data_IF_013119496339
#
_entry.id   IF_013119496339
#
_cell.length_a   1.000
_cell.length_b   1.000
_cell.length_c   1.000
_cell.angle_alpha   90.00
_cell.angle_beta   90.00
_cell.angle_gamma   90.00
#
_symmetry.space_group_name_H-M   'P 1'
#
loop_
_entity.id
_entity.type
_entity.pdbx_description
1 polymer ?
#
# COMPACT_ATOMS: atom_id res chain seq x y z
N UNK A 1 16.55 -5.27 5.78
CA UNK A 1 15.75 -6.10 7.11
C UNK A 1 14.67 -6.46 6.83
N UNK A 2 13.47 -5.53 5.96
CA UNK A 2 12.63 -5.66 6.25
C UNK A 2 11.70 -6.87 4.86
N UNK A 3 12.41 -6.83 3.82
CA UNK A 3 11.95 -8.19 2.97
C UNK A 3 12.30 -9.35 3.64
N UNK A 4 13.37 -9.15 4.53
CA UNK A 4 13.82 -10.56 5.29
C UNK A 4 12.73 -10.81 6.89
N UNK A 5 11.92 -9.68 7.24
CA UNK A 5 11.28 -10.05 8.07
C UNK A 5 9.79 -10.44 7.33
N UNK A 6 9.75 -9.95 6.47
CA UNK A 6 8.08 -10.93 6.29
C UNK A 6 8.71 -12.04 5.33
N UNK A 7 10.05 -12.26 4.69
CA UNK A 7 10.23 -13.74 4.42
C UNK A 7 10.52 -14.46 5.70
N UNK A 8 11.05 -13.92 6.73
CA UNK A 8 10.61 -15.22 8.04
C UNK A 8 9.64 -15.51 8.50
N UNK A 9 8.31 -14.74 7.83
CA UNK A 9 6.76 -14.99 7.72
C UNK A 9 6.30 -15.64 7.07
N UNK A 10 7.07 -15.78 6.06
CA UNK A 10 6.40 -16.93 4.97
C UNK A 10 5.97 -15.87 4.02
N UNK A 11 6.39 -15.04 3.59
CA UNK A 11 5.58 -13.95 3.02
C UNK A 11 6.77 -12.79 1.94
N UNK A 12 6.10 -13.05 0.70
CA UNK A 12 7.26 -12.16 -0.75
C UNK A 12 6.32 -10.72 -0.24
N UNK A 13 7.12 -9.37 -0.23
CA UNK A 13 7.28 -8.05 -1.22
C UNK A 13 7.28 -7.94 -2.37
N UNK A 14 6.43 -8.05 -3.23
CA UNK A 14 6.72 -7.30 -4.78
C UNK A 14 6.18 -5.69 -4.83
N UNK A 15 7.10 -4.73 -5.68
CA UNK A 15 6.84 -3.66 -5.84
C UNK A 15 5.69 -3.19 -6.81
N UNK A 16 5.03 -2.82 -6.19
CA UNK A 16 3.71 -1.93 -7.77
C UNK A 16 4.00 -0.94 -8.26
N UNK A 17 3.96 -0.85 -9.06
CA UNK A 17 3.96 0.63 -9.56
C UNK A 17 2.92 1.02 -9.88
N UNK A 18 2.04 2.53 -9.58
CA UNK A 18 1.18 2.93 -9.77
C UNK A 18 0.94 4.59 -9.91
N UNK A 19 0.50 4.67 -10.77
CA UNK A 19 0.40 6.49 -11.00
C UNK A 19 -1.30 7.24 -10.71
N UNK A 20 -1.66 7.09 -10.57
CA UNK A 20 -3.42 7.31 -9.20
C UNK A 20 -3.76 6.22 -8.90
N UNK A 21 -4.64 6.60 -8.27
CA UNK A 21 -5.76 5.45 -7.36
C UNK A 21 -7.04 4.43 -7.92
N UNK A 22 -7.07 4.33 -9.04
CA UNK A 22 -7.54 3.67 -10.22
C UNK A 22 -6.93 2.03 -10.57
N UNK A 23 -5.47 2.74 -10.48
CA UNK A 23 -4.55 1.90 -10.80
C UNK A 23 -4.42 0.73 -9.67
N UNK A 24 -4.65 0.98 -8.08
CA UNK A 24 -4.45 0.14 -7.65
C UNK A 24 -6.10 -0.51 -7.60
N UNK A 25 -6.78 -0.36 -8.19
CA UNK A 25 -7.81 -1.69 -8.01
C UNK A 25 -7.39 -2.83 -8.68
N UNK A 26 -6.61 -2.52 -9.45
CA UNK A 26 -6.54 -4.02 -10.53
C UNK A 26 -5.76 -4.68 -9.82
N UNK A 27 -4.67 -4.26 -8.40
CA UNK A 27 -3.71 -4.84 -7.80
C UNK A 27 -4.61 -5.83 -6.47
N UNK A 28 -3.58 -7.00 -6.44
CA UNK A 28 -4.26 -8.14 -4.96
C UNK A 28 -4.25 -7.54 -3.61
N UNK A 29 -5.36 -7.09 -3.00
CA UNK A 29 -5.13 -6.34 -1.90
C UNK A 29 -4.92 -6.91 -0.66
N UNK A 30 -4.50 -6.95 0.69
CA UNK A 30 -3.54 -5.49 0.77
C UNK A 30 -2.38 -5.19 0.25
N UNK A 31 -2.16 -4.11 -0.16
CA UNK A 31 -1.39 -3.29 -0.36
C UNK A 31 -0.37 -2.50 0.82
N UNK A 32 0.70 -2.41 0.81
CA UNK A 32 1.47 -1.63 2.08
C UNK A 32 2.07 -0.45 1.04
N UNK A 33 1.74 0.69 1.58
CA UNK A 33 2.31 2.53 1.30
C UNK A 33 2.98 2.40 2.61
N UNK A 34 4.02 3.02 1.65
CA UNK A 34 5.32 3.52 2.60
C UNK A 34 5.34 4.98 2.19
N UNK A 35 5.15 6.35 2.84
CA UNK A 35 5.55 7.74 2.98
C UNK A 35 6.52 7.90 2.63
N UNK A 36 7.37 8.77 2.70
CA UNK A 36 8.41 9.53 2.39
C UNK A 36 8.73 9.74 3.64
N UNK A 37 7.88 9.97 4.80
CA UNK A 37 8.52 10.35 6.30
C UNK A 37 8.51 8.68 6.93
N UNK A 38 8.68 8.17 5.69
CA UNK A 38 9.08 6.35 6.41
C UNK A 38 7.38 5.67 7.62
N UNK A 39 6.50 6.60 7.18
CA UNK A 39 5.43 6.15 7.54
C UNK A 39 4.36 4.86 7.08
N UNK A 40 3.85 3.67 7.70
CA UNK A 40 3.30 2.80 7.08
C UNK A 40 1.85 2.95 6.96
N UNK A 41 1.17 2.59 6.14
CA UNK A 41 -0.03 2.56 5.23
C UNK A 41 -1.06 1.39 5.01
N UNK A 42 -1.89 0.90 5.69
CA UNK A 42 -2.16 -0.21 4.49
C UNK A 42 -3.36 -0.03 4.07
N UNK A 43 -3.31 -0.15 2.48
CA UNK A 43 -4.13 0.14 1.54
C UNK A 43 -5.39 -1.12 1.18
N UNK A 44 -6.73 -1.00 1.65
CA UNK A 44 -7.60 -2.04 1.25
C UNK A 44 -8.60 -1.94 -0.21
N UNK A 45 -8.59 -0.63 -0.55
CA UNK A 45 -9.25 -0.15 -2.13
C UNK A 45 -8.28 0.62 -2.76
N UNK A 46 -8.55 0.96 -3.67
CA UNK A 46 -8.11 2.11 -4.91
C UNK A 46 -9.36 2.85 -5.32
N UNK A 47 -9.29 3.51 -6.45
CA UNK A 47 -10.34 4.43 -7.00
C UNK A 47 -9.83 6.03 -6.76
N UNK A 48 -11.41 6.75 -7.03
CA UNK A 48 -10.96 7.97 -6.94
C UNK A 48 -10.58 8.43 -5.42
N UNK A 49 -10.51 7.67 -4.54
CA UNK A 49 -10.02 7.98 -3.29
C UNK A 49 -9.49 6.70 -2.90
N UNK A 50 -7.96 6.40 -1.94
CA UNK A 50 -7.32 5.52 -1.77
C UNK A 50 -8.34 5.29 0.51
N UNK A 51 -8.95 3.49 0.31
CA UNK A 51 -9.42 3.09 1.11
C UNK A 51 -7.83 2.74 1.80
N UNK A 52 -7.97 3.26 3.40
CA UNK A 52 -6.97 2.79 4.07
C UNK A 52 -7.10 1.74 5.12
N UNK A 53 -6.39 1.33 6.07
CA UNK A 53 -6.65 0.92 7.58
C UNK A 53 -5.96 1.61 8.42
N UNK A 54 -6.30 2.15 9.39
CA UNK A 54 -5.33 3.50 10.43
C UNK A 54 -4.76 2.76 11.29
N UNK A 55 -4.06 2.81 12.36
CA UNK A 55 -3.63 1.99 13.74
C UNK A 55 -4.21 1.72 14.91
N UNK A 56 -5.59 1.91 14.73
CA UNK A 56 -7.01 1.29 15.58
C UNK A 56 -7.17 0.38 14.72
N UNK A 57 -6.75 -0.23 13.55
CA UNK A 57 -7.49 -0.96 12.65
C UNK A 57 -9.25 -0.71 11.95
N UNK A 58 -9.29 0.61 11.60
CA UNK A 58 -10.52 1.39 11.47
C UNK A 58 -10.30 1.72 9.81
N UNK A 59 -11.26 1.67 9.18
CA UNK A 59 -11.21 2.11 7.72
C UNK A 59 -11.36 3.32 7.31
N UNK A 60 -10.69 3.93 6.65
CA UNK A 60 -10.45 5.19 6.40
C UNK A 60 -10.30 5.93 5.05
N UNK A 61 -10.79 6.79 4.66
CA UNK A 61 -10.56 7.14 3.06
C UNK A 61 -9.93 8.56 3.37
N UNK A 62 -8.97 8.46 2.33
CA UNK A 62 -8.31 9.38 1.96
C UNK A 62 -8.17 10.28 0.60
N UNK A 63 -8.44 11.79 0.20
CA UNK A 63 -7.73 12.38 -1.09
C UNK A 63 -6.87 12.09 -1.06
N UNK A 64 -6.09 11.92 -1.70
CA UNK A 64 -4.56 12.29 -2.17
C UNK A 64 -4.79 12.73 -4.06
N UNK A 65 -3.74 13.72 -4.00
CA UNK A 65 -3.40 13.89 -5.06
C UNK A 65 -2.94 13.38 -5.91
N UNK A 66 -3.07 12.79 -7.26
CA UNK A 66 -2.40 11.95 -7.98
C UNK A 66 -0.62 12.44 -7.83
N UNK A 67 -0.21 13.34 -7.67
CA UNK A 67 1.17 14.28 -7.62
C UNK A 67 1.88 13.23 -6.32
N UNK A 68 0.90 13.04 -5.06
CA UNK A 68 1.81 12.93 -3.68
C UNK A 68 1.98 11.15 -3.67
N UNK A 69 0.99 10.94 -4.53
CA UNK A 69 0.64 9.44 -4.75
C UNK A 69 2.36 8.39 -5.04
N UNK A 70 2.93 8.98 -6.17
CA UNK A 70 3.93 8.71 -7.29
C UNK A 70 5.00 9.23 -5.89
N UNK A 71 4.80 9.44 -4.75
CA UNK A 71 5.82 9.93 -3.66
C UNK A 71 5.75 8.59 -2.99
N UNK A 72 5.12 7.35 -2.84
CA UNK A 72 4.68 6.52 -1.82
C UNK A 72 4.94 5.02 -2.61
N UNK A 73 5.92 4.43 -1.99
CA UNK A 73 6.24 3.36 -2.59
C UNK A 73 4.89 2.16 -2.01
N UNK A 74 4.88 1.65 -2.95
CA UNK A 74 3.52 0.08 -2.86
C UNK A 74 4.35 -1.13 -2.95
N UNK A 75 3.46 -1.67 -1.90
CA UNK A 75 3.86 -3.32 -1.95
C UNK A 75 2.99 -4.29 -1.94
N UNK A 76 2.64 -5.31 -2.87
CA UNK A 76 2.01 -6.05 -2.44
C UNK A 76 2.39 -7.26 -1.64
N UNK A 77 1.74 -7.55 -1.01
CA UNK A 77 2.21 -8.98 0.36
C UNK A 77 1.88 -10.66 -0.27
N UNK A 78 2.89 -11.24 -1.02
CA UNK A 78 2.28 -12.65 -1.31
C UNK A 78 2.71 -13.73 -0.13
N UNK A 79 2.33 -14.71 -0.51
CA UNK A 79 2.38 -16.03 0.54
C UNK A 79 3.64 -16.26 -0.93
N UNK A 80 4.94 -17.38 0.29
CA UNK A 80 6.19 -17.47 -0.14
C UNK A 80 5.30 -18.95 -0.96
#
# INVERSE_FOLDING_TARGET
>A
QMKNFFLSLGLSLQDILFNNGEDLLNEPMPILLLTPEMKWMVCVSGGQKIKLVNARGELCYVEIEDEYLKELSAFSILPL
#
